data_IF_831209320542
#
_entry.id   IF_831209320542
#
_cell.length_a   1.000
_cell.length_b   1.000
_cell.length_c   1.000
_cell.angle_alpha   90.00
_cell.angle_beta   90.00
_cell.angle_gamma   90.00
#
_symmetry.space_group_name_H-M   'P 1'
#
loop_
_entity.id
_entity.type
_entity.pdbx_description
1 polymer ?
#
# COMPACT_ATOMS: atom_id res chain seq x y z
N UNK A 1 -54.45 62.36 -20.90
CA UNK A 1 -53.78 63.04 -21.98
C UNK A 1 -54.70 62.33 -22.68
N UNK A 2 -55.86 62.06 -23.19
CA UNK A 2 -56.49 61.80 -24.03
C UNK A 2 -57.04 62.53 -25.64
N UNK A 3 -56.81 61.89 -26.75
CA UNK A 3 -58.01 62.11 -27.96
C UNK A 3 -57.44 61.96 -29.53
N UNK A 4 -57.68 61.15 -30.38
CA UNK A 4 -57.58 61.21 -31.16
C UNK A 4 -56.70 59.66 -31.94
N UNK A 5 -56.84 58.84 -32.85
CA UNK A 5 -58.03 58.72 -33.78
C UNK A 5 -58.03 57.39 -34.48
N UNK A 6 -58.87 56.18 -34.86
CA UNK A 6 -59.11 55.59 -35.80
C UNK A 6 -59.64 56.39 -36.77
N UNK A 7 -59.11 55.97 -38.31
CA UNK A 7 -59.62 54.77 -38.81
C UNK A 7 -58.69 53.37 -40.46
N UNK A 8 -58.80 52.83 -40.29
CA UNK A 8 -59.01 52.27 -41.81
C UNK A 8 -57.72 51.22 -42.50
N UNK A 9 -57.85 50.67 -43.06
CA UNK A 9 -57.16 49.31 -43.60
C UNK A 9 -56.82 50.30 -45.02
N UNK A 10 -55.54 49.80 -45.27
CA UNK A 10 -55.12 49.33 -46.84
C UNK A 10 -54.16 47.97 -47.30
N UNK A 11 -55.16 47.05 -47.69
CA UNK A 11 -54.40 45.51 -48.21
C UNK A 11 -54.05 46.14 -49.43
N UNK A 12 -52.38 45.66 -49.49
CA UNK A 12 -51.73 46.08 -50.85
C UNK A 12 -50.94 44.93 -51.50
N UNK A 13 -51.48 44.38 -52.41
CA UNK A 13 -51.40 42.98 -52.92
C UNK A 13 -49.92 42.44 -53.26
N UNK A 14 -49.41 41.22 -53.14
CA UNK A 14 -48.34 40.69 -53.57
C UNK A 14 -48.02 40.88 -54.95
N UNK A 15 -46.40 41.05 -55.20
CA UNK A 15 -45.85 40.73 -56.43
C UNK A 15 -44.57 40.05 -55.66
N UNK A 16 -44.46 38.53 -55.74
CA UNK A 16 -43.40 37.88 -56.02
C UNK A 16 -43.05 37.64 -56.99
N UNK A 17 -41.70 37.93 -57.23
CA UNK A 17 -40.49 37.88 -58.62
C UNK A 17 -39.23 37.39 -57.28
N UNK A 18 -39.16 36.59 -56.96
CA UNK A 18 -37.98 35.75 -56.40
C UNK A 18 -38.02 35.20 -57.64
N UNK A 19 -36.85 35.47 -58.57
CA UNK A 19 -36.22 34.31 -59.54
C UNK A 19 -35.45 33.22 -59.02
N UNK A 20 -35.58 32.13 -59.33
CA UNK A 20 -34.55 31.08 -59.20
C UNK A 20 -33.29 30.79 -58.75
N UNK A 21 -32.92 31.60 -59.74
CA UNK A 21 -31.47 32.18 -59.69
C UNK A 21 -30.86 32.52 -58.54
N UNK A 22 -32.12 33.73 -57.72
CA UNK A 22 -31.66 34.01 -56.00
C UNK A 22 -31.26 32.82 -54.81
N UNK A 23 -32.05 31.87 -54.88
CA UNK A 23 -32.11 30.84 -53.85
C UNK A 23 -30.99 29.92 -54.13
N UNK A 24 -30.74 29.30 -54.98
CA UNK A 24 -29.41 29.07 -55.50
C UNK A 24 -27.96 29.60 -55.08
N UNK A 25 -27.90 30.91 -55.35
CA UNK A 25 -26.76 31.52 -54.42
C UNK A 25 -26.55 31.70 -52.34
N UNK A 26 -27.88 31.83 -52.57
CA UNK A 26 -28.09 31.99 -50.57
C UNK A 26 -27.71 30.87 -50.38
N UNK A 27 -27.96 29.47 -51.01
CA UNK A 27 -27.80 28.44 -50.72
C UNK A 27 -26.39 27.78 -50.43
N UNK A 28 -25.76 28.38 -51.71
CA UNK A 28 -24.53 27.88 -51.64
C UNK A 28 -23.89 28.23 -50.97
N UNK A 29 -24.12 30.20 -50.39
CA UNK A 29 -23.14 30.59 -49.51
C UNK A 29 -23.15 30.51 -48.32
N UNK A 30 -24.74 29.54 -47.89
CA UNK A 30 -24.59 29.04 -46.75
C UNK A 30 -23.96 27.69 -46.57
N UNK A 31 -23.63 26.72 -47.08
CA UNK A 31 -22.97 25.71 -47.59
C UNK A 31 -21.23 26.02 -47.30
N UNK A 32 -20.69 27.17 -47.85
CA UNK A 32 -19.64 27.88 -47.78
C UNK A 32 -18.89 27.81 -46.77
N UNK A 33 -20.34 28.79 -45.97
CA UNK A 33 -19.72 29.10 -44.44
C UNK A 33 -19.66 28.27 -43.43
N UNK A 34 -20.82 26.72 -43.63
CA UNK A 34 -20.83 25.82 -42.89
C UNK A 34 -19.47 25.03 -42.76
N UNK A 35 -19.56 24.79 -43.95
CA UNK A 35 -17.93 23.79 -43.89
C UNK A 35 -16.71 24.75 -43.90
N UNK A 36 -16.52 25.92 -43.56
CA UNK A 36 -15.50 26.70 -43.21
C UNK A 36 -15.48 26.61 -41.81
N UNK A 37 -16.98 26.45 -40.97
CA UNK A 37 -17.16 26.22 -39.07
C UNK A 37 -16.33 24.91 -38.99
N UNK A 38 -16.86 23.49 -39.62
CA UNK A 38 -16.09 22.26 -39.60
C UNK A 38 -14.92 22.42 -39.56
N UNK A 39 -14.19 23.14 -40.64
CA UNK A 39 -13.04 22.72 -40.81
C UNK A 39 -11.72 23.72 -39.45
N UNK A 40 -12.75 24.85 -39.40
CA UNK A 40 -11.66 25.19 -37.75
C UNK A 40 -12.29 24.38 -36.19
N UNK A 41 -13.21 23.48 -36.72
CA UNK A 41 -13.17 22.52 -35.07
C UNK A 41 -12.27 21.40 -34.67
N UNK A 42 -11.14 21.21 -36.17
CA UNK A 42 -10.50 19.95 -35.59
C UNK A 42 -9.40 19.97 -35.37
N UNK A 43 -8.39 21.60 -35.37
CA UNK A 43 -7.15 21.61 -34.66
C UNK A 43 -7.26 21.69 -33.10
N UNK A 44 -7.75 20.19 -32.75
CA UNK A 44 -7.48 19.88 -31.01
C UNK A 44 -5.67 20.10 -31.36
N UNK A 45 -5.21 21.16 -30.50
CA UNK A 45 -4.00 21.20 -29.97
C UNK A 45 -3.97 19.97 -28.76
N UNK A 46 -3.18 18.57 -29.59
CA UNK A 46 -2.79 17.73 -28.72
C UNK A 46 -1.68 18.33 -27.87
N UNK A 47 -2.24 18.79 -26.16
CA UNK A 47 -1.14 19.03 -25.58
C UNK A 47 -0.14 18.13 -25.43
N UNK A 48 0.87 18.02 -25.35
CA UNK A 48 1.83 16.75 -24.74
C UNK A 48 1.31 16.29 -23.83
N UNK A 49 1.21 14.79 -23.80
CA UNK A 49 0.55 14.44 -22.87
C UNK A 49 1.47 13.90 -21.57
N UNK A 50 1.00 14.90 -21.46
CA UNK A 50 2.25 14.92 -19.43
C UNK A 50 2.35 13.49 -19.01
N UNK A 51 3.17 12.74 -19.12
CA UNK A 51 3.44 11.45 -18.34
C UNK A 51 2.47 11.95 -17.38
N UNK A 52 1.53 11.23 -17.06
CA UNK A 52 0.96 11.42 -15.46
C UNK A 52 2.04 10.23 -15.41
N UNK A 53 3.28 10.86 -14.38
CA UNK A 53 3.95 9.91 -13.64
C UNK A 53 2.82 9.92 -12.39
N UNK A 54 2.29 8.66 -12.56
CA UNK A 54 1.24 8.32 -11.82
C UNK A 54 2.18 8.20 -10.29
N UNK A 55 2.35 8.68 -9.16
CA UNK A 55 2.89 8.02 -8.36
C UNK A 55 3.16 6.95 -7.86
N UNK A 56 4.05 6.02 -8.57
CA UNK A 56 4.92 4.85 -8.11
C UNK A 56 5.39 5.32 -6.73
N UNK A 57 4.81 5.40 -5.49
CA UNK A 57 5.31 4.84 -4.47
C UNK A 57 4.89 4.53 -3.17
N UNK A 58 3.63 5.74 -3.11
CA UNK A 58 3.00 5.53 -1.30
C UNK A 58 2.75 3.86 -1.40
N UNK A 59 1.68 3.08 -1.99
CA UNK A 59 1.37 1.73 -1.60
C UNK A 59 2.35 0.78 -1.36
N UNK A 60 3.60 1.14 -2.20
CA UNK A 60 4.57 -0.21 -1.96
C UNK A 60 5.71 -0.26 -0.56
N UNK A 61 6.10 1.75 -0.53
CA UNK A 61 6.21 2.03 0.91
C UNK A 61 5.64 1.73 2.03
N UNK A 62 4.67 2.05 2.11
CA UNK A 62 3.47 1.46 2.76
C UNK A 62 3.53 0.14 3.13
N UNK A 63 3.15 -0.59 2.29
CA UNK A 63 3.26 -2.26 2.44
C UNK A 63 4.77 -2.47 3.19
N UNK A 64 6.02 -2.32 2.62
CA UNK A 64 7.23 -2.30 2.88
C UNK A 64 7.19 -1.96 4.46
N UNK A 65 6.64 -0.99 4.99
CA UNK A 65 6.82 -0.57 6.29
C UNK A 65 5.80 -1.84 6.93
N UNK A 66 4.50 -2.21 6.98
CA UNK A 66 3.91 -2.78 7.44
C UNK A 66 4.12 -4.16 7.38
N UNK A 67 5.43 -4.69 6.56
CA UNK A 67 5.90 -5.74 6.29
C UNK A 67 7.21 -5.56 7.29
N UNK A 68 8.24 -4.63 7.59
CA UNK A 68 9.16 -4.43 8.41
C UNK A 68 8.59 -5.02 10.08
N UNK A 69 7.22 -3.85 9.91
CA UNK A 69 6.57 -3.52 11.81
C UNK A 69 6.63 -5.05 11.77
N UNK A 70 5.54 -5.97 10.87
CA UNK A 70 5.20 -7.28 11.56
C UNK A 70 6.15 -8.04 11.73
N UNK A 71 7.18 -8.09 11.15
CA UNK A 71 8.43 -8.87 11.43
C UNK A 71 9.34 -8.63 12.42
N UNK A 72 9.31 -7.13 12.88
CA UNK A 72 9.84 -6.60 14.00
C UNK A 72 8.88 -7.14 15.08
N UNK A 73 7.52 -7.05 14.76
CA UNK A 73 6.82 -7.77 15.95
C UNK A 73 6.79 -8.78 16.48
N UNK A 74 6.84 -9.31 15.28
CA UNK A 74 7.60 -11.47 15.56
C UNK A 74 8.76 -11.41 16.68
N UNK A 75 9.89 -10.99 16.04
CA UNK A 75 11.27 -10.70 16.64
C UNK A 75 10.77 -10.46 17.83
N UNK A 76 10.28 -9.56 18.08
CA UNK A 76 10.24 -9.23 19.78
C UNK A 76 9.36 -10.15 20.35
N UNK A 77 8.50 -10.76 20.39
CA UNK A 77 7.65 -12.25 20.45
C UNK A 77 8.31 -13.20 20.72
N UNK A 78 9.49 -13.29 19.81
CA UNK A 78 10.42 -14.44 19.89
C UNK A 78 11.50 -14.23 21.20
N UNK A 79 12.18 -12.75 21.20
CA UNK A 79 12.85 -12.36 22.05
C UNK A 79 12.04 -12.28 23.87
N UNK A 80 11.35 -12.20 24.11
CA UNK A 80 9.88 -12.34 25.11
C UNK A 80 10.10 -13.79 25.13
N UNK A 81 9.91 -14.90 24.43
CA UNK A 81 9.93 -16.22 24.68
C UNK A 81 11.06 -16.71 24.88
N UNK A 82 12.30 -16.59 24.47
CA UNK A 82 13.40 -16.71 24.94
C UNK A 82 14.26 -16.02 26.15
N UNK A 83 13.21 -15.39 26.69
CA UNK A 83 13.71 -14.42 27.47
C UNK A 83 13.05 -15.29 29.19
N UNK A 84 11.87 -15.83 28.90
CA UNK A 84 10.76 -16.90 30.16
C UNK A 84 11.26 -17.63 29.73
N UNK A 85 11.98 -18.58 28.59
CA UNK A 85 12.42 -19.79 29.35
C UNK A 85 13.81 -19.67 29.46
N UNK A 86 14.40 -18.59 29.68
CA UNK A 86 15.83 -18.60 30.14
C UNK A 86 15.47 -18.34 31.73
N UNK A 87 14.48 -17.54 32.56
CA UNK A 87 14.25 -17.17 33.36
C UNK A 87 13.42 -18.87 34.10
N UNK A 88 13.01 -19.21 33.21
CA UNK A 88 12.63 -21.35 33.67
C UNK A 88 13.70 -21.75 34.38
N UNK A 89 14.26 -21.90 33.02
CA UNK A 89 15.91 -22.27 32.90
C UNK A 89 16.59 -22.51 34.11
N UNK A 90 16.80 -21.19 34.92
CA UNK A 90 17.39 -20.56 35.47
C UNK A 90 16.87 -21.27 36.95
N UNK A 91 15.61 -21.10 36.85
CA UNK A 91 14.56 -21.31 37.92
C UNK A 91 15.62 -22.72 38.45
N UNK A 92 14.91 -23.50 37.38
CA UNK A 92 15.15 -25.55 37.25
C UNK A 92 17.09 -25.67 37.25
N UNK A 93 17.66 -24.72 37.07
CA UNK A 93 18.85 -24.93 37.21
C UNK A 93 18.75 -24.77 39.30
N UNK A 94 18.97 -23.52 39.64
CA UNK A 94 18.41 -23.39 40.93
C UNK A 94 17.93 -24.59 41.71
N UNK A 95 16.82 -25.20 41.16
CA UNK A 95 16.11 -26.30 42.06
C UNK A 95 17.16 -27.23 42.01
N UNK A 96 18.01 -27.98 40.64
CA UNK A 96 19.02 -29.00 40.99
C UNK A 96 19.90 -28.36 41.81
N UNK A 97 20.43 -27.45 41.70
CA UNK A 97 21.24 -27.20 43.03
C UNK A 97 20.97 -26.89 44.08
N UNK A 98 19.68 -27.13 44.77
CA UNK A 98 19.16 -27.62 46.02
C UNK A 98 18.96 -28.86 46.21
N UNK A 99 18.62 -29.44 45.33
CA UNK A 99 18.73 -31.00 45.32
C UNK A 99 19.81 -31.54 45.67
N UNK A 100 21.26 -30.94 45.02
CA UNK A 100 22.76 -31.79 45.01
C UNK A 100 23.23 -31.36 46.48
N UNK A 101 22.39 -30.09 46.95
CA UNK A 101 22.86 -29.65 48.45
C UNK A 101 22.38 -29.93 48.78
N UNK A 102 20.95 -30.12 49.28
CA UNK A 102 20.26 -30.80 50.24
C UNK A 102 20.66 -32.32 50.73
N UNK A 103 21.61 -32.35 51.65
CA UNK A 103 22.56 -33.42 52.32
C UNK A 103 22.78 -34.48 51.63
N UNK A 104 24.89 -34.05 52.11
CA UNK A 104 25.26 -35.59 51.81
C UNK A 104 25.10 -36.90 52.37
N UNK A 105 23.75 -36.92 53.02
CA UNK A 105 23.64 -38.30 54.29
C UNK A 105 22.20 -38.63 54.01
N UNK A 106 22.05 -38.94 53.00
CA UNK A 106 20.80 -39.95 52.55
C UNK A 106 20.48 -40.55 51.03
N UNK A 107 21.26 -41.56 51.10
CA UNK A 107 21.37 -42.27 49.65
C UNK A 107 19.85 -42.66 49.26
N UNK A 108 18.57 -41.15 48.81
CA UNK A 108 17.65 -41.91 49.01
C UNK A 108 16.93 -42.12 47.35
N UNK A 109 16.35 -42.99 46.90
CA UNK A 109 16.41 -43.90 45.53
C UNK A 109 15.46 -42.15 45.12
N UNK A 110 14.34 -41.91 45.93
CA UNK A 110 13.37 -40.77 45.09
C UNK A 110 14.39 -39.42 44.88
N UNK A 111 15.29 -39.36 45.67
CA UNK A 111 16.06 -38.06 45.40
C UNK A 111 16.93 -37.83 43.99
N UNK A 112 17.54 -38.97 43.74
CA UNK A 112 18.11 -39.49 42.35
C UNK A 112 17.07 -39.43 41.08
N UNK A 113 15.46 -39.84 41.66
CA UNK A 113 14.75 -39.58 40.49
C UNK A 113 14.68 -38.17 40.07
N UNK A 114 14.09 -37.43 41.13
CA UNK A 114 14.03 -36.31 41.38
C UNK A 114 15.02 -35.16 40.32
N UNK A 115 16.55 -35.43 40.67
CA UNK A 115 17.32 -35.05 39.98
C UNK A 115 17.36 -34.83 38.79
N UNK A 116 17.43 -36.34 37.85
CA UNK A 116 17.16 -36.91 36.91
C UNK A 116 16.45 -36.08 36.40
N UNK A 117 14.78 -35.99 36.88
CA UNK A 117 13.95 -35.60 36.30
C UNK A 117 14.00 -33.75 35.97
N UNK A 118 14.50 -33.65 36.89
CA UNK A 118 15.06 -31.83 36.81
C UNK A 118 16.40 -31.72 35.52
N UNK A 119 17.20 -32.50 35.34
CA UNK A 119 17.84 -32.80 34.25
C UNK A 119 17.39 -32.43 32.97
N UNK A 120 16.53 -33.65 33.16
CA UNK A 120 15.63 -34.07 31.93
C UNK A 120 14.95 -32.70 31.10
N UNK A 121 14.35 -32.16 32.14
CA UNK A 121 13.63 -30.59 32.30
C UNK A 121 14.55 -29.61 31.55
N UNK A 122 15.61 -29.50 31.87
CA UNK A 122 16.43 -28.74 31.52
C UNK A 122 16.93 -28.93 30.20
N UNK A 123 17.56 -30.45 30.23
CA UNK A 123 17.62 -30.67 28.81
C UNK A 123 16.32 -29.98 27.33
N UNK A 124 15.75 -30.35 27.99
CA UNK A 124 14.30 -29.79 27.13
C UNK A 124 14.64 -28.82 26.81
N UNK A 125 14.60 -27.91 27.72
CA UNK A 125 14.15 -26.40 27.88
C UNK A 125 15.60 -26.04 27.23
N UNK A 126 16.25 -26.53 27.58
CA UNK A 126 17.78 -25.87 26.47
C UNK A 126 17.65 -26.19 24.70
N UNK A 127 16.88 -27.46 24.36
CA UNK A 127 16.52 -27.90 23.15
C UNK A 127 15.71 -26.61 22.47
N UNK A 128 14.63 -26.23 23.48
CA UNK A 128 13.46 -25.42 22.82
C UNK A 128 14.14 -23.81 22.84
N UNK A 129 15.38 -23.42 23.64
CA UNK A 129 16.04 -22.23 23.32
C UNK A 129 16.67 -22.05 22.72
N UNK A 130 17.44 -23.07 21.91
CA UNK A 130 18.49 -23.15 20.71
C UNK A 130 17.17 -22.94 19.67
N UNK A 131 15.95 -23.77 19.68
CA UNK A 131 15.13 -23.79 18.70
C UNK A 131 14.70 -22.20 18.32
N UNK A 132 14.50 -21.41 19.74
CA UNK A 132 14.04 -20.12 19.60
C UNK A 132 15.08 -19.09 19.03
N UNK A 133 16.40 -19.25 19.16
CA UNK A 133 17.52 -18.82 18.77
C UNK A 133 17.49 -18.45 17.51
N UNK A 134 17.35 -19.68 16.78
CA UNK A 134 17.53 -19.86 15.50
C UNK A 134 16.41 -19.41 14.47
N UNK A 135 15.64 -19.27 15.02
CA UNK A 135 14.09 -18.62 14.84
C UNK A 135 14.75 -16.98 14.89
N UNK A 136 15.09 -16.65 15.80
CA UNK A 136 16.00 -15.22 16.16
C UNK A 136 16.35 -14.67 15.09
N UNK A 137 17.62 -15.76 14.94
CA UNK A 137 18.46 -15.02 14.20
C UNK A 137 17.86 -15.34 12.88
N UNK A 138 17.39 -15.90 12.04
CA UNK A 138 16.35 -15.92 10.71
C UNK A 138 15.33 -14.63 10.49
N UNK A 139 14.61 -14.13 11.72
CA UNK A 139 14.04 -13.50 11.76
C UNK A 139 14.56 -12.05 11.29
N UNK A 140 15.52 -11.55 12.50
CA UNK A 140 16.48 -10.57 12.67
C UNK A 140 16.99 -10.30 11.16
N UNK A 141 17.84 -11.71 10.82
CA UNK A 141 18.02 -11.36 8.88
C UNK A 141 16.98 -10.93 7.83
N UNK A 142 15.67 -11.28 8.32
CA UNK A 142 14.43 -10.72 7.47
C UNK A 142 14.30 -9.42 7.34
N UNK A 143 14.35 -9.19 8.96
CA UNK A 143 14.25 -8.09 9.48
C UNK A 143 15.33 -6.76 8.63
N UNK A 144 16.50 -6.95 8.60
CA UNK A 144 17.79 -6.40 7.76
C UNK A 144 17.51 -6.59 5.99
N UNK A 145 17.39 -7.63 5.65
CA UNK A 145 16.73 -7.90 3.92
C UNK A 145 16.05 -6.99 4.01
N UNK A 146 14.90 -6.36 4.41
CA UNK A 146 13.49 -5.27 4.44
C UNK A 146 13.68 -4.14 4.52
N UNK A 147 14.95 -4.15 5.69
CA UNK A 147 15.46 -2.40 5.72
C UNK A 147 16.34 -2.33 4.22
N UNK A 148 17.42 -2.98 4.01
CA UNK A 148 18.44 -2.90 2.95
C UNK A 148 17.36 -2.46 1.89
N UNK A 149 16.40 -3.67 1.35
CA UNK A 149 15.27 -3.31 0.26
C UNK A 149 14.42 -2.18 0.37
N UNK A 150 14.27 -1.78 1.47
CA UNK A 150 13.45 -0.04 1.52
C UNK A 150 14.37 1.19 1.32
N UNK A 151 15.95 0.32 2.12
CA UNK A 151 16.58 2.02 1.49
C UNK A 151 16.73 2.11 0.29
N UNK A 152 17.19 0.62 -0.56
CA UNK A 152 17.38 0.99 -1.94
C UNK A 152 16.41 1.06 -2.78
N UNK A 153 14.86 0.84 -2.29
CA UNK A 153 14.18 1.28 -2.87
C UNK A 153 13.65 2.93 -3.00
N UNK A 154 14.49 4.10 -1.80
CA UNK A 154 14.12 5.06 -1.70
C UNK A 154 14.74 5.59 -2.68
N UNK A 155 16.26 5.08 -3.15
CA UNK A 155 17.41 5.45 -3.61
C UNK A 155 17.52 5.41 -5.54
N UNK A 156 16.86 4.29 -5.64
CA UNK A 156 16.55 3.60 -7.20
C UNK A 156 15.15 4.72 -7.77
N UNK A 157 15.44 6.21 -7.74
CA UNK A 157 15.15 6.72 -8.79
C UNK A 157 14.65 6.38 -9.84
N UNK A 158 13.96 6.00 -10.76
CA UNK A 158 13.78 5.46 -11.97
C UNK A 158 14.37 5.94 -13.31
N UNK A 159 15.86 5.27 -13.17
CA UNK A 159 16.63 5.13 -15.02
C UNK A 159 16.52 4.52 -15.57
N UNK A 160 15.66 3.43 -15.39
CA UNK A 160 14.95 2.77 -16.61
C UNK A 160 14.06 2.54 -17.02
N UNK A 161 14.28 3.73 -17.70
CA UNK A 161 12.93 3.89 -19.22
C UNK A 161 13.48 4.19 -20.60
#
# INVERSE_FOLDING_TARGET
MIINTLPLFVSAQTHHFITDIEKDKMLNQAKNQAEQKLQQQNSYIELPKTLLLKPLSRNRIENAEAKLVREERKLKKLENEAQEKKDDLKTKQEKLLNLKNALKNTNNSDRQKNIERTKEQIAKIQNELNKIKILIESRSKKVTDLEIAMEEAKFKREEDY
#
